data_IF_017141404552
#
_entry.id   IF_017141404552
#
_cell.length_a   1.000
_cell.length_b   1.000
_cell.length_c   1.000
_cell.angle_alpha   90.00
_cell.angle_beta   90.00
_cell.angle_gamma   90.00
#
_symmetry.space_group_name_H-M   'P 1'
#
loop_
_entity.id
_entity.type
_entity.pdbx_description
1 polymer ?
#
# COMPACT_ATOMS: atom_id res chain seq x y z
N UNK A 1 38.84 21.52 17.40
CA UNK A 1 38.04 21.12 18.10
C UNK A 1 36.41 22.16 17.63
N UNK A 2 35.31 21.72 16.61
CA UNK A 2 34.04 20.83 17.00
C UNK A 2 33.37 20.80 15.74
N UNK A 3 32.44 19.97 15.68
CA UNK A 3 32.49 18.56 15.08
C UNK A 3 31.78 19.21 13.98
N UNK A 4 32.07 18.90 12.43
CA UNK A 4 31.73 18.82 11.62
C UNK A 4 30.36 18.06 11.16
N UNK A 5 28.99 19.25 11.37
CA UNK A 5 27.61 18.72 11.23
C UNK A 5 27.69 17.46 10.21
N UNK A 6 27.81 15.96 10.14
CA UNK A 6 27.40 15.26 9.40
C UNK A 6 25.66 14.61 9.47
N UNK A 7 24.94 15.97 9.06
CA UNK A 7 23.48 16.16 8.59
C UNK A 7 23.50 15.88 7.46
N UNK A 8 23.79 14.32 6.75
CA UNK A 8 23.73 13.81 5.52
C UNK A 8 21.89 13.57 5.94
N UNK A 9 21.23 14.04 5.09
CA UNK A 9 19.98 14.43 4.63
C UNK A 9 19.17 13.23 3.56
N UNK A 10 20.00 12.43 3.89
CA UNK A 10 20.11 10.72 3.05
C UNK A 10 19.12 9.87 3.58
N UNK A 11 18.41 10.32 4.64
CA UNK A 11 17.32 9.79 5.70
C UNK A 11 15.85 10.23 4.50
N UNK A 12 15.41 9.89 3.25
CA UNK A 12 14.31 10.01 3.08
C UNK A 12 13.87 9.40 1.68
N UNK A 13 14.54 8.75 0.86
CA UNK A 13 14.42 8.54 -0.65
C UNK A 13 13.82 6.64 -0.21
N UNK A 14 14.07 6.20 0.29
CA UNK A 14 12.80 4.95 0.91
C UNK A 14 11.16 5.45 1.49
N UNK A 15 11.61 6.20 2.34
CA UNK A 15 10.41 6.68 2.96
C UNK A 15 9.56 7.27 1.93
N UNK A 16 9.73 7.85 1.67
CA UNK A 16 8.85 8.78 0.39
C UNK A 16 8.65 7.81 -0.68
N UNK A 17 9.27 6.82 -0.81
CA UNK A 17 8.22 5.66 -1.64
C UNK A 17 7.46 4.65 -1.78
N UNK A 18 6.92 5.06 0.20
CA UNK A 18 6.14 4.21 1.15
C UNK A 18 4.77 4.63 2.05
N UNK A 19 4.81 5.97 1.54
CA UNK A 19 3.88 6.50 2.36
C UNK A 19 2.74 7.73 1.70
N UNK A 20 1.39 7.32 1.83
CA UNK A 20 0.66 7.74 1.40
C UNK A 20 -0.48 7.73 0.18
N UNK A 21 -1.36 6.92 0.42
CA UNK A 21 -2.51 6.50 -0.79
C UNK A 21 -3.94 7.42 -0.61
N UNK A 22 -3.67 8.28 0.51
CA UNK A 22 -5.31 8.75 0.64
C UNK A 22 -5.13 10.37 0.70
N UNK A 23 -4.51 11.04 1.00
CA UNK A 23 -3.57 12.21 0.84
C UNK A 23 -3.96 12.99 -0.89
N UNK A 24 -3.86 12.25 -1.48
CA UNK A 24 -4.02 12.64 -3.17
C UNK A 24 -5.55 11.55 -3.71
N UNK A 25 -6.78 12.08 -2.78
CA UNK A 25 -8.00 11.59 -3.39
C UNK A 25 -7.62 11.72 -5.05
N UNK A 26 -7.89 10.62 -5.76
CA UNK A 26 -8.15 10.38 -7.17
C UNK A 26 -9.09 11.59 -7.35
N UNK A 27 -8.98 12.48 -8.58
CA UNK A 27 -9.58 14.00 -8.43
C UNK A 27 -11.10 13.31 -8.56
N UNK A 28 -11.75 13.19 -7.86
CA UNK A 28 -13.11 12.76 -7.54
C UNK A 28 -14.10 14.18 -8.09
N UNK A 29 -14.71 14.41 -9.47
CA UNK A 29 -15.05 15.68 -10.07
C UNK A 29 -16.09 16.07 -8.52
N UNK A 30 -15.78 17.53 -8.35
CA UNK A 30 -16.36 17.63 -7.23
C UNK A 30 -18.01 18.13 -7.06
N UNK A 31 -18.92 17.29 -8.26
CA UNK A 31 -20.59 17.26 -8.41
C UNK A 31 -20.78 16.82 -7.35
N UNK A 32 -20.11 15.71 -6.73
CA UNK A 32 -21.01 14.57 -6.19
C UNK A 32 -20.86 14.81 -4.47
N UNK A 33 -20.63 16.64 -4.34
CA UNK A 33 -21.02 16.66 -2.50
C UNK A 33 -22.25 16.68 -1.94
N UNK A 34 -23.19 15.25 -1.86
CA UNK A 34 -24.46 15.52 -1.17
C UNK A 34 -25.44 14.11 -1.48
N UNK A 35 -24.37 13.18 -2.41
CA UNK A 35 -24.77 11.38 -1.36
C UNK A 35 -23.89 10.96 -0.80
N UNK A 36 -24.81 10.76 0.57
CA UNK A 36 -24.04 9.85 1.94
C UNK A 36 -24.16 8.47 1.55
N UNK A 37 -23.70 8.01 0.22
CA UNK A 37 -23.37 6.65 0.05
C UNK A 37 -22.51 6.56 -0.97
N UNK A 38 -21.19 7.15 -1.55
CA UNK A 38 -20.39 6.50 -2.74
C UNK A 38 -19.79 5.20 -2.10
N UNK A 39 -20.64 3.97 -3.33
CA UNK A 39 -19.18 3.08 -2.98
C UNK A 39 -18.16 3.46 -4.53
N UNK A 40 -16.64 3.59 -4.07
CA UNK A 40 -15.93 3.94 -4.90
C UNK A 40 -15.06 2.57 -6.04
N UNK A 41 -15.82 1.73 -6.91
CA UNK A 41 -14.50 0.88 -7.10
C UNK A 41 -13.72 1.02 -7.86
N UNK A 42 -12.87 1.62 -8.01
CA UNK A 42 -11.96 2.08 -8.88
C UNK A 42 -10.41 2.45 -8.49
N UNK A 43 -9.87 2.06 -7.17
CA UNK A 43 -8.29 2.29 -7.59
C UNK A 43 -7.87 0.67 -7.34
N UNK A 44 -6.96 0.68 -8.41
CA UNK A 44 -5.74 -0.16 -8.39
C UNK A 44 -4.18 0.24 -8.90
N UNK A 45 -3.22 -0.37 -8.20
CA UNK A 45 -1.99 -0.16 -8.61
C UNK A 45 -1.33 -1.24 -9.01
N UNK A 46 -0.43 -1.11 -9.56
CA UNK A 46 0.56 -1.80 -10.30
C UNK A 46 1.64 -1.86 -9.59
N UNK A 47 1.97 -3.39 -8.94
CA UNK A 47 3.25 -3.34 -7.82
C UNK A 47 4.88 -2.93 -8.97
N UNK A 48 5.59 -2.00 -8.71
CA UNK A 48 6.77 -2.39 -9.93
C UNK A 48 7.95 -3.39 -9.40
N UNK A 49 7.80 -4.78 -9.40
CA UNK A 49 8.36 -5.65 -9.23
C UNK A 49 9.81 -5.35 -9.41
N UNK A 50 9.80 -5.17 -10.79
CA UNK A 50 11.76 -4.77 -11.45
C UNK A 50 12.31 -3.69 -10.37
N UNK A 51 11.17 -2.94 -9.83
CA UNK A 51 11.97 -1.57 -9.87
C UNK A 51 12.41 -2.01 -8.12
N UNK A 52 11.54 -2.54 -7.08
CA UNK A 52 11.95 -3.26 -6.15
C UNK A 52 12.82 -3.72 -6.05
N UNK A 53 13.31 -4.64 -6.91
CA UNK A 53 14.07 -6.08 -6.96
C UNK A 53 15.32 -5.64 -5.88
N UNK A 54 15.98 -4.33 -6.83
CA UNK A 54 17.34 -4.49 -6.05
C UNK A 54 17.37 -3.84 -4.43
N UNK A 55 15.69 -3.33 -3.65
CA UNK A 55 16.02 -2.71 -2.67
C UNK A 55 15.82 -4.06 -1.33
N UNK A 56 15.26 -4.89 -2.42
CA UNK A 56 14.86 -6.25 -1.18
C UNK A 56 16.09 -7.19 -0.80
N UNK A 57 15.77 -7.87 0.01
CA UNK A 57 16.32 -9.22 0.72
C UNK A 57 15.66 -9.97 1.14
N UNK A 58 15.91 -10.87 1.58
CA UNK A 58 15.59 -12.19 2.51
C UNK A 58 14.17 -11.94 3.38
N UNK A 59 14.62 -10.54 4.15
CA UNK A 59 13.73 -9.96 4.88
C UNK A 59 12.43 -9.28 4.25
N UNK A 60 10.82 -9.83 4.60
CA UNK A 60 10.07 -9.19 4.81
C UNK A 60 10.07 -7.86 4.84
N UNK A 61 9.49 -6.70 4.09
CA UNK A 61 9.24 -5.49 4.37
C UNK A 61 8.52 -5.03 3.49
N UNK A 62 7.24 -3.86 4.70
CA UNK A 62 6.15 -3.38 3.64
C UNK A 62 6.77 -2.35 2.67
N UNK A 63 6.16 -2.50 1.27
CA UNK A 63 6.39 -2.17 0.11
C UNK A 63 4.72 -1.01 -0.44
N UNK A 64 4.06 -1.32 0.38
CA UNK A 64 2.62 -0.79 -0.16
C UNK A 64 1.60 -0.82 1.13
N UNK A 65 0.84 0.23 1.60
CA UNK A 65 -0.04 0.33 2.93
C UNK A 65 -1.54 1.12 1.98
N UNK A 66 -2.34 0.63 2.55
CA UNK A 66 -3.99 1.05 2.68
C UNK A 66 -4.02 1.33 4.02
N UNK A 67 -4.61 2.95 3.96
CA UNK A 67 -5.40 3.31 5.27
C UNK A 67 -6.81 3.67 5.13
N UNK A 68 -7.76 3.47 6.15
CA UNK A 68 -8.96 4.28 5.84
C UNK A 68 -9.11 5.28 7.34
N UNK A 69 -9.93 5.61 7.34
CA UNK A 69 -10.38 6.20 8.51
C UNK A 69 -10.10 5.96 9.99
N UNK A 70 -9.87 4.45 9.86
CA UNK A 70 -9.79 4.03 11.38
C UNK A 70 -8.01 3.66 11.58
N UNK A 71 -7.28 3.79 10.04
CA UNK A 71 -5.67 3.80 10.00
C UNK A 71 -5.35 2.49 9.39
N UNK A 72 -4.58 1.66 9.50
CA UNK A 72 -3.89 1.00 8.16
C UNK A 72 -4.58 -0.57 8.20
N UNK A 73 -4.97 -0.62 6.93
CA UNK A 73 -6.09 -1.70 6.68
C UNK A 73 -5.65 -3.12 6.16
N UNK A 74 -4.47 -2.52 5.47
CA UNK A 74 -3.85 -3.85 4.32
C UNK A 74 -2.25 -2.95 4.13
N UNK A 75 -1.44 -3.77 4.08
CA UNK A 75 0.04 -3.92 3.71
C UNK A 75 0.49 -5.22 2.49
N UNK A 76 0.70 -4.60 1.69
CA UNK A 76 1.87 -5.50 0.83
C UNK A 76 3.48 -5.58 1.33
N UNK A 77 3.12 -6.87 1.44
CA UNK A 77 5.28 -7.21 1.77
C UNK A 77 5.49 -8.15 0.84
N UNK A 78 6.76 -7.33 0.72
CA UNK A 78 7.37 -8.02 -0.49
C UNK A 78 9.25 -8.25 0.23
N UNK A 79 9.42 -9.64 -0.39
CA UNK A 79 11.19 -10.45 0.00
C UNK A 79 11.65 -10.61 -1.30
N UNK A 80 12.64 -11.27 -1.76
CA UNK A 80 13.57 -11.77 -2.19
C UNK A 80 13.98 -13.17 -1.72
N UNK A 81 13.29 -13.99 -2.63
CA UNK A 81 13.50 -15.41 -2.34
C UNK A 81 13.71 -16.08 -3.08
N UNK A 82 14.88 -17.08 -3.65
CA UNK A 82 15.28 -17.71 -4.94
C UNK A 82 15.60 -16.94 -5.98
N UNK A 83 16.10 -15.98 -5.98
CA UNK A 83 16.25 -14.96 -6.59
C UNK A 83 14.92 -14.16 -7.08
N UNK A 84 13.85 -14.35 -7.18
CA UNK A 84 12.49 -13.97 -7.18
C UNK A 84 12.05 -13.15 -6.26
N UNK A 85 10.86 -11.99 -6.59
CA UNK A 85 10.19 -11.13 -5.49
C UNK A 85 9.30 -11.63 -5.60
N UNK A 86 8.88 -12.45 -4.21
CA UNK A 86 7.57 -12.79 -3.44
C UNK A 86 6.81 -11.18 -2.79
N UNK A 87 5.45 -11.63 -3.17
CA UNK A 87 4.71 -10.67 -2.50
C UNK A 87 3.05 -11.52 -2.25
N UNK A 88 3.22 -10.62 -0.14
CA UNK A 88 2.20 -11.40 0.41
C UNK A 88 1.16 -9.97 0.58
N UNK A 89 -0.43 -9.81 0.77
CA UNK A 89 -1.13 -8.81 1.11
C UNK A 89 -1.60 -9.27 2.91
N UNK A 90 -1.00 -8.55 3.43
CA UNK A 90 -1.80 -8.34 4.74
C UNK A 90 -3.41 -7.55 4.99
N UNK A 91 -4.06 -8.11 5.38
CA UNK A 91 -5.62 -7.27 5.64
C UNK A 91 -5.80 -7.45 7.12
N UNK A 92 -6.61 -6.30 7.79
CA UNK A 92 -7.12 -6.12 8.82
C UNK A 92 -7.79 -6.63 8.64
N UNK A 93 -8.74 -7.50 9.44
CA UNK A 93 -9.36 -8.03 9.63
C UNK A 93 -10.86 -7.33 10.45
N UNK A 94 -12.22 -7.49 10.82
CA UNK A 94 -13.13 -6.69 11.44
C UNK A 94 -12.70 -6.80 13.27
N UNK A 95 -11.92 -7.61 13.82
CA UNK A 95 -11.49 -7.86 14.91
C UNK A 95 -10.46 -7.49 15.12
N UNK A 96 -9.87 -6.55 14.42
CA UNK A 96 -8.91 -6.19 14.08
C UNK A 96 -7.29 -6.66 14.26
N UNK A 97 -7.35 -8.11 14.06
CA UNK A 97 -6.30 -8.90 13.65
C UNK A 97 -6.13 -9.32 12.15
N UNK A 98 -4.43 -9.05 11.91
CA UNK A 98 -3.92 -9.14 10.96
C UNK A 98 -4.05 -10.42 10.29
N UNK A 99 -4.60 -10.52 8.79
CA UNK A 99 -4.34 -11.96 8.11
C UNK A 99 -3.21 -11.72 7.33
N UNK A 100 -2.54 -12.52 7.11
CA UNK A 100 -1.02 -12.67 6.18
C UNK A 100 -1.62 -13.44 4.94
N UNK A 101 -1.81 -13.41 3.60
CA UNK A 101 -1.81 -14.34 2.27
C UNK A 101 -0.64 -14.96 2.45
N UNK A 102 -0.82 -16.25 1.76
CA UNK A 102 0.31 -17.34 1.12
C UNK A 102 1.38 -15.66 0.26
N UNK A 103 2.81 -16.22 0.40
CA UNK A 103 3.39 -15.87 -0.33
C UNK A 103 3.47 -16.17 -1.58
N UNK A 104 3.61 -15.02 -2.85
CA UNK A 104 3.73 -15.43 -4.07
C UNK A 104 5.00 -14.87 -5.31
N UNK A 105 5.24 -15.37 -5.59
CA UNK A 105 6.31 -15.33 -6.44
C UNK A 105 5.39 -14.77 -7.93
N UNK A 106 5.96 -13.49 -8.44
CA UNK A 106 4.98 -12.93 -10.02
C UNK A 106 6.16 -12.66 -10.61
N UNK A 107 5.91 -13.36 -11.97
CA UNK A 107 6.74 -13.22 -12.96
C UNK A 107 6.54 -12.07 -13.79
N UNK A 108 5.51 -11.08 -13.56
CA UNK A 108 5.24 -9.95 -14.27
C UNK A 108 4.72 -8.83 -12.94
N UNK A 109 4.38 -7.07 -13.15
CA UNK A 109 3.85 -6.72 -12.35
C UNK A 109 2.70 -6.82 -11.83
N UNK A 110 2.33 -7.73 -10.64
CA UNK A 110 1.05 -7.59 -10.41
C UNK A 110 0.05 -6.70 -10.00
N UNK A 111 -1.03 -6.53 -10.50
CA UNK A 111 -2.16 -5.67 -9.98
C UNK A 111 -2.76 -5.68 -8.90
N UNK A 112 -2.83 -5.06 -7.96
CA UNK A 112 -3.38 -4.86 -6.48
C UNK A 112 -4.51 -3.98 -6.59
N UNK A 113 -6.09 -4.69 -6.45
CA UNK A 113 -6.85 -4.02 -6.62
C UNK A 113 -7.93 -3.89 -5.01
N UNK A 114 -8.69 -2.70 -4.98
CA UNK A 114 -9.48 -2.60 -4.37
C UNK A 114 -10.58 -1.81 -4.19
N UNK A 115 -11.63 -1.82 -3.53
CA UNK A 115 -13.11 -1.35 -3.08
C UNK A 115 -12.94 -0.38 -1.77
N UNK A 116 -13.24 1.00 -1.80
CA UNK A 116 -13.66 1.19 -1.02
C UNK A 116 -15.30 2.28 -1.30
N UNK A 117 -16.07 2.29 0.41
CA UNK A 117 -16.75 3.21 0.67
C UNK A 117 -17.10 4.58 1.48
N UNK A 118 -17.22 5.37 0.88
CA UNK A 118 -17.48 6.72 1.65
C UNK A 118 -18.45 6.45 2.68
N UNK A 119 -18.47 6.85 3.99
CA UNK A 119 -19.05 7.06 5.48
C UNK A 119 -19.24 8.72 6.01
N UNK A 120 -19.80 8.82 6.87
CA UNK A 120 -19.95 9.90 7.56
C UNK A 120 -18.15 9.89 8.03
N UNK A 121 -17.74 9.08 8.53
CA UNK A 121 -16.13 9.04 9.49
C UNK A 121 -15.32 9.43 8.34
N UNK A 122 -15.39 8.92 7.00
CA UNK A 122 -14.59 8.95 6.06
C UNK A 122 -14.21 7.57 5.18
N UNK A 123 -13.28 7.37 4.35
CA UNK A 123 -13.01 6.28 3.08
C UNK A 123 -13.46 5.11 4.60
N UNK A 124 -13.81 3.69 4.16
CA UNK A 124 -13.53 2.31 4.80
C UNK A 124 -13.17 1.31 3.54
N UNK A 125 -12.25 0.52 3.80
CA UNK A 125 -11.88 -0.46 2.68
C UNK A 125 -13.14 -1.85 2.89
N UNK A 126 -13.70 -1.87 1.44
CA UNK A 126 -14.38 -2.77 1.41
C UNK A 126 -13.99 -4.35 0.91
N UNK A 127 -13.48 -4.23 0.10
CA UNK A 127 -12.05 -5.55 -0.21
C UNK A 127 -10.75 -5.00 -1.06
N UNK A 128 -9.84 -5.40 -0.63
CA UNK A 128 -8.55 -5.84 -1.37
C UNK A 128 -8.38 -7.13 -1.71
N UNK A 129 -7.50 -6.91 -3.10
CA UNK A 129 -7.09 -8.39 -3.45
C UNK A 129 -5.88 -8.23 -4.94
N UNK A 130 -5.24 -9.35 -5.04
CA UNK A 130 -4.40 -9.60 -6.40
C UNK A 130 -5.64 -9.84 -7.53
N UNK A 131 -5.70 -8.85 -8.70
CA UNK A 131 -6.25 -9.50 -10.15
C UNK A 131 -5.00 -10.05 -10.86
N UNK A 132 -5.46 -11.20 -11.23
CA UNK A 132 -4.73 -12.30 -12.01
C UNK A 132 -5.27 -11.97 -13.56
#
# INVERSE_FOLDING_TARGET
>A
VNLANNSASDLNLAEVLFTDSFENPPAVPELLVGSSNIQAEFESLRIPVEALTPLLDETARPVFQLRDASGAVANVYARLREEQVELALAVRQQDGIWQLSSWQAYASEPLLSWTAQQTTAGWTLISVGWEN
#
